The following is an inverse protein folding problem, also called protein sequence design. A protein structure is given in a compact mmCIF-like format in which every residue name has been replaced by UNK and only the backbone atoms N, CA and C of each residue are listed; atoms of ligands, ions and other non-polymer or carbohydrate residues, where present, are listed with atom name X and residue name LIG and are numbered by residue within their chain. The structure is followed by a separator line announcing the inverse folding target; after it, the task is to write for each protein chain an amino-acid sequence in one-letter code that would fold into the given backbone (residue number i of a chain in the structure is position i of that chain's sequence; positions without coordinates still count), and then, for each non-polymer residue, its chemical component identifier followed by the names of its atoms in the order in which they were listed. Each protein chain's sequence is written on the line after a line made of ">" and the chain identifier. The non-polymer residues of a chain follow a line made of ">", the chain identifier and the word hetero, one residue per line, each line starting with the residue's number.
data_IF_962043314127
#
_entry.id   IF_962043314127
#
_cell.length_a   1.000
_cell.length_b   1.000
_cell.length_c   1.000
_cell.angle_alpha   90.00
_cell.angle_beta   90.00
_cell.angle_gamma   90.00
#
_symmetry.space_group_name_H-M   'P 1'
#
loop_
_entity.id
_entity.type
_entity.pdbx_description
1 polymer ?
#
# COMPACT_ATOMS: atom_id res chain seq x y z
N UNK A 1 86.79 22.48 22.64
CA UNK A 1 85.18 21.78 23.77
C UNK A 1 84.15 22.19 22.36
N UNK A 2 83.31 21.43 21.75
CA UNK A 2 81.89 21.95 21.13
C UNK A 2 81.23 21.00 22.04
N UNK A 3 79.93 22.32 22.48
CA UNK A 3 78.63 22.34 23.11
C UNK A 3 77.47 21.44 22.06
N UNK A 4 77.38 20.24 21.87
CA UNK A 4 76.15 19.91 21.02
C UNK A 4 74.42 20.37 22.07
N UNK A 5 73.95 20.75 21.21
CA UNK A 5 72.70 21.31 22.08
C UNK A 5 71.57 20.31 21.25
N UNK A 6 71.34 19.32 21.70
CA UNK A 6 69.79 18.48 21.53
C UNK A 6 69.01 19.05 21.05
N UNK A 7 67.95 19.49 20.00
CA UNK A 7 66.93 19.82 20.22
C UNK A 7 65.44 18.69 20.31
N UNK A 8 64.92 19.12 21.37
CA UNK A 8 63.78 17.84 21.43
C UNK A 8 62.73 18.60 20.54
N UNK A 9 62.00 17.36 19.55
CA UNK A 9 60.94 17.65 18.63
C UNK A 9 59.74 17.24 19.93
N UNK A 10 59.15 18.23 20.06
CA UNK A 10 57.31 17.67 20.56
C UNK A 10 56.33 17.52 19.15
N UNK A 11 56.39 16.28 19.56
CA UNK A 11 55.43 15.68 18.41
C UNK A 11 53.52 16.30 19.51
N UNK A 12 53.11 17.27 19.15
CA UNK A 12 51.74 17.42 19.29
C UNK A 12 50.70 16.58 18.68
N UNK A 13 50.16 15.60 19.46
CA UNK A 13 49.41 14.67 18.85
C UNK A 13 47.69 15.66 18.63
N UNK A 14 47.57 16.20 18.11
CA UNK A 14 46.39 16.35 17.61
C UNK A 14 44.62 14.80 17.35
N UNK A 15 44.10 14.96 18.85
CA UNK A 15 43.44 14.06 19.19
C UNK A 15 42.05 14.87 18.49
N UNK A 16 41.84 14.13 17.53
CA UNK A 16 40.84 14.53 16.29
C UNK A 16 39.20 13.73 16.77
N UNK A 17 38.88 14.54 17.60
CA UNK A 17 37.18 14.22 18.53
C UNK A 17 36.42 13.73 17.47
N UNK A 18 36.01 12.31 16.65
CA UNK A 18 35.04 11.98 16.54
C UNK A 18 33.41 12.37 16.99
N UNK A 19 32.94 13.47 16.38
CA UNK A 19 31.57 13.60 16.85
C UNK A 19 30.76 12.37 16.03
N UNK A 20 29.94 11.43 17.17
CA UNK A 20 28.83 10.60 16.84
C UNK A 20 28.08 11.10 16.01
N UNK A 21 27.96 11.63 14.29
CA UNK A 21 26.76 11.29 13.64
C UNK A 21 25.63 10.80 14.40
N UNK A 22 24.73 11.39 14.83
CA UNK A 22 23.62 10.72 15.22
C UNK A 22 22.66 10.63 14.23
N UNK A 23 22.52 9.07 13.64
CA UNK A 23 21.74 9.38 12.63
C UNK A 23 20.18 9.42 13.21
N UNK A 24 19.30 10.69 12.69
CA UNK A 24 18.09 10.75 13.22
C UNK A 24 17.54 9.71 12.85
N UNK A 25 17.28 9.58 14.44
CA UNK A 25 16.04 8.37 15.10
C UNK A 25 14.13 8.56 13.97
N UNK A 26 14.75 7.75 13.35
CA UNK A 26 12.95 7.12 12.46
C UNK A 26 12.47 7.26 12.87
N UNK A 27 11.27 8.42 13.16
CA UNK A 27 10.16 8.26 13.77
C UNK A 27 8.85 7.12 13.63
N UNK A 28 8.32 6.69 14.05
CA UNK A 28 7.33 5.73 13.90
C UNK A 28 5.70 6.06 14.01
N UNK A 29 5.00 5.65 13.59
CA UNK A 29 3.49 6.36 13.20
C UNK A 29 2.89 5.28 13.50
N UNK A 30 2.33 4.94 14.77
CA UNK A 30 1.33 3.84 15.10
C UNK A 30 0.15 3.75 15.51
N UNK A 31 -1.20 2.93 15.25
CA UNK A 31 -2.59 3.24 15.44
C UNK A 31 -3.03 2.29 15.38
N UNK A 32 -4.83 2.29 15.39
CA UNK A 32 -5.65 1.25 15.50
C UNK A 32 -6.92 2.22 14.29
N UNK A 33 -7.43 0.72 13.43
CA UNK A 33 -8.73 0.94 12.69
C UNK A 33 -9.55 0.28 13.38
N UNK A 34 -10.36 1.30 13.71
CA UNK A 34 -11.61 0.81 14.11
C UNK A 34 -12.92 0.71 13.28
N UNK A 35 -14.00 -0.03 13.14
CA UNK A 35 -14.90 -0.43 12.32
C UNK A 35 -16.17 0.06 12.62
N UNK A 36 -17.15 0.54 11.45
CA UNK A 36 -18.48 0.91 12.42
C UNK A 36 -19.50 0.09 11.20
N UNK A 37 -19.81 -1.00 11.31
CA UNK A 37 -20.62 -1.97 10.72
C UNK A 37 -22.03 -2.11 10.92
N UNK A 38 -22.72 -2.02 10.21
CA UNK A 38 -24.23 -2.38 9.89
C UNK A 38 -24.51 -3.44 11.00
N UNK A 39 -25.66 -3.47 11.80
CA UNK A 39 -25.98 -4.59 12.79
C UNK A 39 -26.52 -6.00 11.62
N UNK A 40 -25.59 -6.69 12.20
CA UNK A 40 -26.17 -7.99 11.34
C UNK A 40 -25.16 -8.65 10.21
N UNK A 41 -24.03 -8.01 9.47
CA UNK A 41 -23.07 -7.69 8.67
C UNK A 41 -22.38 -8.23 8.97
N UNK A 42 -21.57 -9.44 7.94
CA UNK A 42 -20.27 -9.97 8.02
C UNK A 42 -18.87 -8.60 8.96
N UNK A 43 -18.16 -9.60 9.71
CA UNK A 43 -17.25 -8.82 10.19
C UNK A 43 -16.29 -8.50 8.90
N UNK A 44 -15.84 -7.03 9.42
CA UNK A 44 -14.79 -6.30 8.18
C UNK A 44 -13.08 -7.46 8.30
N UNK A 45 -13.25 -7.50 7.53
CA UNK A 45 -11.40 -8.23 7.59
C UNK A 45 -10.12 -7.34 7.44
N UNK A 46 -9.73 -6.58 8.67
CA UNK A 46 -9.13 -5.66 7.94
C UNK A 46 -7.78 -5.81 7.53
N UNK A 47 -7.66 -7.15 7.53
CA UNK A 47 -6.21 -7.59 6.94
C UNK A 47 -5.42 -7.39 5.35
N UNK A 48 -7.45 -6.79 5.02
CA UNK A 48 -6.84 -5.83 3.48
C UNK A 48 -7.21 -4.56 3.63
N UNK A 49 -7.05 -3.98 4.92
CA UNK A 49 -7.30 -2.30 5.10
C UNK A 49 -5.44 -2.19 4.61
N UNK A 50 -5.69 -1.37 4.54
CA UNK A 50 -3.92 -0.24 3.69
C UNK A 50 -4.46 1.42 4.93
N UNK A 51 -3.09 1.91 5.35
CA UNK A 51 -2.71 3.03 5.80
C UNK A 51 -1.53 3.16 5.15
N UNK A 52 -1.65 4.55 4.45
CA UNK A 52 -0.26 5.35 4.12
C UNK A 52 -0.42 6.69 4.32
N UNK A 53 1.03 7.48 4.66
CA UNK A 53 1.08 8.52 4.59
C UNK A 53 1.90 9.17 3.26
N UNK A 54 1.35 10.33 3.30
CA UNK A 54 1.18 11.27 2.08
C UNK A 54 2.15 12.57 2.60
N UNK A 55 3.44 12.98 2.04
CA UNK A 55 4.09 14.12 3.05
C UNK A 55 3.30 14.98 2.61
N UNK A 56 3.26 16.19 3.26
CA UNK A 56 2.38 17.56 3.16
C UNK A 56 4.14 18.87 2.56
N UNK A 57 4.49 19.09 1.42
CA UNK A 57 5.28 20.49 1.53
C UNK A 57 6.69 19.95 1.63
N UNK A 58 7.33 18.77 2.06
CA UNK A 58 8.26 18.10 1.41
C UNK A 58 8.31 16.96 1.09
N UNK A 59 9.51 16.44 0.50
CA UNK A 59 9.98 15.62 0.12
C UNK A 59 10.05 14.51 0.96
N UNK A 60 9.96 12.93 1.24
CA UNK A 60 10.95 12.13 1.67
C UNK A 60 11.35 11.44 0.84
N UNK A 61 12.33 11.68 1.52
CA UNK A 61 13.77 10.96 0.18
C UNK A 61 13.91 9.08 1.28
N UNK A 62 13.17 8.00 1.20
CA UNK A 62 14.12 7.18 1.30
C UNK A 62 13.49 6.59 2.74
N UNK A 63 12.39 7.14 3.15
CA UNK A 63 11.53 7.02 4.78
C UNK A 63 10.54 5.95 4.50
N UNK A 64 10.34 4.71 5.08
CA UNK A 64 9.44 3.29 5.06
C UNK A 64 10.21 2.50 4.55
N UNK A 65 9.44 1.36 4.88
CA UNK A 65 9.61 -0.04 4.02
C UNK A 65 9.32 0.10 2.59
N UNK A 66 9.87 -0.42 1.49
CA UNK A 66 9.75 -0.17 0.48
C UNK A 66 8.49 -0.74 -0.52
N UNK A 67 7.65 -0.61 -0.95
CA UNK A 67 6.61 -0.72 -1.76
C UNK A 67 7.42 -1.38 -3.02
N UNK A 68 6.80 -2.65 -3.58
CA UNK A 68 7.32 -2.67 -4.69
C UNK A 68 6.85 -1.92 -5.58
N UNK A 69 8.00 -1.78 -7.15
CA UNK A 69 7.12 -1.23 -8.42
C UNK A 69 6.99 -2.43 -9.15
N UNK A 70 6.74 -3.56 -8.95
CA UNK A 70 6.68 -4.76 -9.64
C UNK A 70 6.29 -5.61 -8.39
N UNK A 71 4.99 -5.93 -8.80
CA UNK A 71 4.40 -6.99 -8.04
C UNK A 71 3.16 -7.92 -8.70
N UNK A 72 2.77 -8.93 -8.35
CA UNK A 72 2.16 -9.55 -8.79
C UNK A 72 0.78 -10.12 -7.80
N UNK A 73 -1.00 -10.32 -8.92
CA UNK A 73 -1.79 -10.46 -8.55
C UNK A 73 -2.01 -11.95 -9.32
N UNK A 74 -2.37 -13.55 -8.59
CA UNK A 74 -2.28 -14.67 -9.46
C UNK A 74 -3.97 -14.72 -9.81
N UNK A 75 -4.37 -15.48 -10.95
CA UNK A 75 -5.94 -15.62 -11.29
C UNK A 75 -6.16 -17.46 -10.82
N UNK A 76 -6.39 -17.95 -9.58
CA UNK A 76 -6.87 -18.89 -9.26
C UNK A 76 -7.89 -19.41 -8.54
N UNK A 77 -8.40 -20.74 -8.63
CA UNK A 77 -9.63 -20.66 -8.22
C UNK A 77 -10.76 -19.52 -8.61
N UNK A 78 -11.14 -18.99 -9.55
CA UNK A 78 -11.58 -18.16 -9.88
C UNK A 78 -11.52 -16.76 -9.04
N UNK A 79 -10.41 -16.49 -8.49
CA UNK A 79 -10.53 -15.42 -7.39
C UNK A 79 -8.61 -14.97 -7.66
N UNK A 80 -8.81 -13.60 -7.59
CA UNK A 80 -7.30 -12.65 -7.79
C UNK A 80 -6.95 -12.93 -6.28
N UNK A 81 -5.28 -13.32 -6.29
CA UNK A 81 -4.79 -13.80 -5.17
C UNK A 81 -3.11 -12.90 -5.29
N UNK A 82 -3.58 -11.95 -4.35
CA UNK A 82 -4.10 -11.33 -3.00
C UNK A 82 -4.74 -10.52 -3.76
N UNK A 83 -6.07 -10.22 -2.82
CA UNK A 83 -7.18 -9.40 -2.83
C UNK A 83 -6.94 -8.18 -2.82
N UNK A 84 -5.62 -7.60 -1.91
CA UNK A 84 -5.08 -6.33 -1.87
C UNK A 84 -3.79 -6.58 -2.44
N UNK A 85 -3.52 -5.32 -2.69
CA UNK A 85 -2.37 -4.98 -3.45
C UNK A 85 -1.80 -3.83 -3.28
N UNK A 86 -0.44 -3.98 -3.01
CA UNK A 86 -0.14 -2.23 -2.79
C UNK A 86 1.18 -2.27 -3.64
N UNK A 87 1.59 -1.25 -3.93
CA UNK A 87 2.28 -0.54 -5.13
C UNK A 87 2.97 1.25 -4.62
N UNK A 88 4.26 1.00 -5.12
CA UNK A 88 3.99 2.54 -5.75
C UNK A 88 3.93 3.21 -7.04
N UNK A 89 3.23 4.07 -6.90
CA UNK A 89 2.52 5.16 -8.68
C UNK A 89 4.04 4.96 -9.39
N UNK A 90 3.11 4.29 -10.68
CA UNK A 90 4.12 4.63 -11.74
C UNK A 90 5.03 2.95 -11.98
N UNK A 91 4.04 1.74 -10.97
CA UNK A 91 4.74 0.46 -10.43
C UNK A 91 3.63 -0.28 -12.30
N UNK A 92 4.24 -2.19 -11.90
CA UNK A 92 3.90 -2.78 -12.65
C UNK A 92 2.85 -3.56 -11.95
N UNK A 93 2.09 -4.18 -12.35
CA UNK A 93 1.27 -6.08 -11.63
C UNK A 93 1.06 -6.64 -13.07
N UNK A 94 1.83 -7.64 -12.93
CA UNK A 94 1.63 -9.01 -13.35
C UNK A 94 0.41 -9.65 -12.95
N UNK A 95 -0.19 -10.16 -13.88
CA UNK A 95 -1.31 -10.96 -13.68
C UNK A 95 -1.29 -12.52 -14.47
N UNK A 96 -0.65 -13.31 -13.51
CA UNK A 96 -0.40 -14.85 -14.32
C UNK A 96 -2.18 -15.55 -13.75
N UNK A 97 -2.54 -16.63 -15.25
CA UNK A 97 -3.45 -16.79 -15.14
C UNK A 97 -2.61 -18.59 -14.67
N UNK A 98 -3.49 -19.15 -13.09
CA UNK A 98 -3.18 -20.70 -13.06
C UNK A 98 -4.39 -21.47 -13.34
N UNK A 99 -5.69 -20.70 -13.83
CA UNK A 99 -6.46 -21.58 -13.46
C UNK A 99 -6.40 -22.50 -14.99
N UNK A 100 -7.52 -23.50 -14.92
CA UNK A 100 -7.79 -24.01 -16.18
C UNK A 100 -8.62 -23.91 -17.39
N UNK A 101 -9.05 -22.61 -17.25
CA UNK A 101 -9.73 -21.79 -17.64
C UNK A 101 -9.76 -20.15 -18.74
N UNK A 102 -9.78 -19.40 -19.04
CA UNK A 102 -9.40 -18.37 -19.34
C UNK A 102 -10.24 -17.47 -18.81
N UNK A 103 -9.56 -16.08 -18.50
CA UNK A 103 -10.07 -14.70 -17.35
C UNK A 103 -9.64 -13.85 -18.75
N UNK A 104 -10.35 -13.01 -18.16
CA UNK A 104 -10.23 -12.06 -18.36
C UNK A 104 -9.66 -10.92 -17.56
N UNK A 105 -8.92 -9.45 -17.29
CA UNK A 105 -8.38 -8.66 -16.29
C UNK A 105 -8.55 -7.23 -16.80
N UNK A 106 -9.60 -6.30 -16.15
CA UNK A 106 -9.47 -5.12 -16.69
C UNK A 106 -10.05 -4.52 -15.13
N UNK A 107 -9.66 -3.35 -15.63
CA UNK A 107 -10.29 -2.19 -14.73
C UNK A 107 -10.63 -0.69 -15.28
N UNK A 108 -11.67 -0.38 -14.58
CA UNK A 108 -12.30 1.07 -14.84
C UNK A 108 -12.09 2.14 -13.98
N UNK A 109 -11.24 2.13 -13.48
CA UNK A 109 -10.20 3.14 -12.38
C UNK A 109 -10.38 4.41 -13.09
N UNK A 110 -10.49 5.94 -12.59
CA UNK A 110 -10.42 6.95 -13.19
C UNK A 110 -9.01 7.34 -13.19
N UNK A 111 -8.46 6.67 -12.31
CA UNK A 111 -6.58 6.84 -12.20
C UNK A 111 -6.01 6.11 -13.67
N UNK A 112 -6.62 5.44 -14.71
CA UNK A 112 -6.08 4.30 -15.58
C UNK A 112 -7.27 3.26 -15.56
N UNK A 113 -8.09 3.49 -16.17
CA UNK A 113 -8.61 2.23 -17.18
C UNK A 113 -7.74 1.62 -18.09
N UNK A 114 -8.19 0.25 -18.10
CA UNK A 114 -7.22 -0.88 -18.49
C UNK A 114 -8.40 -2.18 -18.91
N UNK A 115 -7.97 -2.62 -19.90
CA UNK A 115 -8.64 -4.04 -20.61
C UNK A 115 -7.12 -5.00 -20.82
N UNK A 116 -7.06 -5.92 -20.24
CA UNK A 116 -6.08 -7.10 -21.07
C UNK A 116 -6.18 -8.01 -21.84
N UNK A 117 -7.85 -7.88 -22.08
CA UNK A 117 -8.28 -9.35 -22.74
C UNK A 117 -8.71 -10.16 -21.98
N UNK A 118 -9.01 -11.44 -22.64
CA UNK A 118 -8.75 -12.42 -22.68
C UNK A 118 -7.84 -13.76 -22.60
N UNK A 119 -7.58 -14.44 -22.10
CA UNK A 119 -6.29 -15.34 -21.91
C UNK A 119 -6.30 -16.25 -21.07
N UNK A 120 -5.43 -17.60 -21.58
CA UNK A 120 -5.68 -19.44 -21.08
C UNK A 120 -4.62 -19.42 -19.82
N UNK A 121 -4.24 -20.50 -19.58
CA UNK A 121 -4.06 -20.59 -18.43
C UNK A 121 -2.11 -20.70 -18.79
N UNK A 122 -1.27 -20.44 -18.03
CA UNK A 122 -0.32 -20.40 -18.19
C UNK A 122 0.42 -18.95 -18.62
N UNK A 123 -0.67 -18.03 -19.17
CA UNK A 123 -0.31 -17.32 -19.51
C UNK A 123 -0.19 -15.84 -18.89
N UNK A 124 0.83 -14.94 -18.91
CA UNK A 124 0.28 -13.57 -17.77
C UNK A 124 0.47 -12.68 -18.28
N UNK A 125 -0.28 -11.53 -18.26
CA UNK A 125 -0.14 -9.68 -18.76
C UNK A 125 0.14 -8.97 -17.71
N UNK A 126 0.44 -7.75 -18.03
CA UNK A 126 0.66 -6.85 -17.05
C UNK A 126 0.38 -5.54 -17.35
N UNK A 127 -0.10 -4.56 -16.09
CA UNK A 127 -0.55 -3.65 -16.70
C UNK A 127 0.16 -2.51 -15.70
N UNK A 128 0.33 -1.36 -16.35
CA UNK A 128 0.96 -0.66 -15.32
C UNK A 128 -0.22 1.04 -14.83
N UNK A 129 0.47 1.56 -13.75
CA UNK A 129 0.05 2.05 -12.98
C UNK A 129 0.03 3.57 -12.79
N UNK A 130 -0.06 3.85 -13.49
CA UNK A 130 1.32 5.70 -13.79
C UNK A 130 1.01 6.43 -12.57
N UNK A 131 -0.87 6.58 -12.26
CA UNK A 131 -0.91 7.42 -11.16
C UNK A 131 -0.95 6.63 -9.58
N UNK A 132 -1.08 7.63 -8.90
CA UNK A 132 -1.29 7.01 -7.96
C UNK A 132 -3.54 6.94 -7.09
N UNK A 133 -3.53 5.80 -6.70
CA UNK A 133 -5.09 5.73 -6.53
C UNK A 133 -5.35 4.24 -6.51
N UNK A 134 -7.04 4.03 -6.06
CA UNK A 134 -7.13 2.76 -6.18
C UNK A 134 -8.11 2.11 -7.25
N UNK A 135 -7.36 1.10 -7.92
CA UNK A 135 -7.78 0.27 -8.75
C UNK A 135 -8.27 -0.76 -8.72
N UNK A 136 -10.02 -1.01 -8.76
CA UNK A 136 -10.51 -2.28 -8.66
C UNK A 136 -10.38 -3.10 -10.00
N UNK A 137 -9.66 -3.83 -9.74
CA UNK A 137 -9.52 -5.18 -10.65
C UNK A 137 -10.66 -6.14 -10.59
N UNK A 138 -11.26 -6.34 -11.86
CA UNK A 138 -12.31 -7.24 -12.33
C UNK A 138 -11.92 -8.73 -13.37
N UNK A 139 -12.96 -9.18 -13.44
CA UNK A 139 -12.69 -10.60 -14.35
C UNK A 139 -13.90 -10.46 -15.08
N UNK A 140 -13.94 -10.00 -16.44
CA UNK A 140 -15.17 -9.84 -17.55
C UNK A 140 -16.10 -11.09 -17.20
N UNK A 141 -15.77 -12.12 -17.42
CA UNK A 141 -16.73 -13.52 -17.61
C UNK A 141 -16.95 -14.00 -15.75
N UNK A 142 -16.32 -13.47 -14.67
CA UNK A 142 -17.06 -14.08 -13.49
C UNK A 142 -17.22 -13.14 -12.36
N UNK A 143 -19.02 -12.84 -12.53
CA UNK A 143 -19.24 -11.28 -11.58
C UNK A 143 -18.77 -10.99 -10.53
N UNK A 144 -18.23 -12.07 -9.76
CA UNK A 144 -17.57 -11.78 -8.46
C UNK A 144 -16.27 -11.88 -7.98
N UNK A 145 -15.55 -11.63 -9.37
CA UNK A 145 -14.36 -12.47 -8.95
C UNK A 145 -13.29 -10.71 -9.38
N UNK A 146 -12.95 -10.03 -8.19
CA UNK A 146 -12.84 -8.72 -7.07
C UNK A 146 -11.51 -8.39 -6.96
N UNK A 147 -10.44 -7.85 -7.23
CA UNK A 147 -9.45 -7.37 -6.35
C UNK A 147 -8.86 -6.06 -6.30
N UNK A 148 -8.36 -5.27 -5.57
CA UNK A 148 -6.98 -3.99 -5.52
C UNK A 148 -6.27 -4.12 -5.82
N UNK A 149 -5.76 -2.84 -6.37
CA UNK A 149 -4.19 -2.55 -6.62
C UNK A 149 -4.73 -1.23 -6.02
N UNK A 150 -3.65 -0.88 -4.84
CA UNK A 150 -3.54 0.54 -4.41
C UNK A 150 -2.45 1.33 -4.72
N UNK A 151 -2.26 1.73 -5.96
CA UNK A 151 -1.22 2.86 -6.10
C UNK A 151 -0.86 4.11 -5.27
N UNK A 152 0.38 4.19 -4.56
CA UNK A 152 0.71 4.87 -3.55
C UNK A 152 1.60 5.60 -3.63
N UNK A 153 1.65 7.19 -3.45
CA UNK A 153 2.71 8.28 -4.20
C UNK A 153 3.99 7.73 -2.75
N UNK A 154 3.90 6.97 -1.82
CA UNK A 154 4.90 7.22 -0.87
C UNK A 154 5.20 5.63 -0.71
N UNK A 155 6.10 5.56 0.15
CA UNK A 155 6.76 4.36 0.60
C UNK A 155 6.27 4.29 2.09
N UNK A 156 5.44 4.97 2.87
CA UNK A 156 5.30 5.04 3.75
C UNK A 156 3.98 4.69 4.43
N UNK A 157 3.73 3.29 3.98
CA UNK A 157 2.88 2.08 3.86
C UNK A 157 2.85 1.24 4.77
N UNK A 158 1.72 0.94 5.48
CA UNK A 158 1.46 -0.48 6.27
C UNK A 158 -0.12 -1.11 5.90
N UNK A 159 -0.04 -2.14 5.95
CA UNK A 159 -1.34 -2.81 6.39
C UNK A 159 -1.61 -3.44 6.92
N UNK A 160 -3.15 -3.59 8.02
CA UNK A 160 -3.45 -3.66 8.71
C UNK A 160 -3.62 -4.80 9.21
N UNK A 161 -3.13 -5.36 10.51
CA UNK A 161 -2.92 -6.33 11.30
C UNK A 161 -4.81 -6.54 11.30
N UNK A 162 -4.95 -8.19 11.61
CA UNK A 162 -6.56 -8.52 12.25
C UNK A 162 -6.68 -7.80 13.05
N UNK A 163 -5.86 -7.54 14.42
CA UNK A 163 -6.58 -6.47 15.33
C UNK A 163 -7.04 -5.20 15.10
N UNK A 164 -6.66 -4.72 13.63
CA UNK A 164 -6.78 -3.38 13.45
C UNK A 164 -5.35 -2.66 13.93
N UNK A 165 -4.94 -3.13 14.14
CA UNK A 165 -3.45 -2.26 14.34
C UNK A 165 -2.42 -1.65 12.69
N UNK A 166 -1.86 -0.69 12.76
CA UNK A 166 -0.91 -0.61 12.10
C UNK A 166 0.18 0.37 12.63
N UNK A 167 1.07 0.20 11.83
CA UNK A 167 2.27 0.72 12.12
C UNK A 167 3.29 0.85 11.09
N UNK A 168 3.31 2.18 10.21
CA UNK A 168 3.75 3.03 9.86
C UNK A 168 5.65 3.17 10.50
N UNK A 169 6.75 2.57 9.70
CA UNK A 169 7.88 2.79 10.33
C UNK A 169 8.83 3.95 9.04
N UNK A 170 9.64 4.23 9.99
CA UNK A 170 10.55 5.09 9.10
C UNK A 170 10.68 6.38 8.38
N UNK A 171 8.99 6.75 9.42
CA UNK A 171 8.73 8.10 9.13
C UNK A 171 9.70 9.50 9.43
N UNK A 172 9.77 10.35 8.71
CA UNK A 172 10.53 11.78 8.87
C UNK A 172 9.73 12.66 9.61
N UNK A 173 9.91 13.22 10.76
CA UNK A 173 9.39 14.73 11.41
C UNK A 173 8.70 15.23 9.99
N UNK A 174 7.71 15.60 10.19
CA UNK A 174 6.74 16.46 9.40
C UNK A 174 5.19 16.46 9.35
N UNK A 175 5.02 17.09 8.43
CA UNK A 175 3.42 17.25 8.04
C UNK A 175 2.82 16.08 7.34
N UNK A 176 1.74 15.38 6.97
CA UNK A 176 1.28 14.23 6.50
C UNK A 176 -0.69 14.47 6.18
N UNK A 177 -0.83 13.53 5.15
CA UNK A 177 -2.07 13.06 5.29
C UNK A 177 -1.81 11.83 5.29
N UNK A 178 -2.64 11.22 6.51
CA UNK A 178 -2.66 10.00 6.85
C UNK A 178 -4.26 9.47 6.16
N UNK A 179 -3.81 9.16 5.39
CA UNK A 179 -4.77 8.22 4.42
C UNK A 179 -5.41 6.64 5.28
N UNK A 180 -6.37 5.81 5.09
CA UNK A 180 -6.70 4.98 5.55
C UNK A 180 -7.81 4.56 4.68
N UNK A 181 -7.87 3.01 3.95
CA UNK A 181 -8.73 2.74 2.76
C UNK A 181 -9.23 1.42 3.23
N UNK A 182 -10.25 0.83 3.03
CA UNK A 182 -10.57 -0.65 3.01
C UNK A 182 -11.53 -0.79 1.77
N UNK A 183 -12.41 -1.75 1.30
CA UNK A 183 -12.98 -1.85 0.07
C UNK A 183 -14.64 -1.59 0.65
N UNK A 184 -14.71 -2.26 1.59
CA UNK A 184 -16.30 -1.82 2.63
C UNK A 184 -16.51 -0.61 3.17
N UNK A 185 -15.20 0.18 3.19
CA UNK A 185 -15.59 1.57 3.44
C UNK A 185 -15.88 2.69 1.94
N UNK A 186 -17.14 3.42 1.73
CA UNK A 186 -17.44 3.90 1.38
C UNK A 186 -16.45 5.28 0.76
N UNK A 187 -15.67 5.78 1.65
CA UNK A 187 -14.62 6.57 0.72
C UNK A 187 -13.52 6.26 1.81
N UNK A 188 -12.27 6.60 1.17
CA UNK A 188 -10.96 7.27 1.80
C UNK A 188 -11.04 7.91 3.07
N UNK A 189 -10.97 7.67 4.02
CA UNK A 189 -10.95 8.03 4.79
C UNK A 189 -9.22 9.27 4.93
N UNK A 190 -9.44 10.53 5.21
CA UNK A 190 -8.15 11.53 5.28
C UNK A 190 -7.90 12.23 6.37
N UNK A 191 -6.59 12.45 6.66
CA UNK A 191 -6.58 13.22 8.01
C UNK A 191 -5.19 13.80 8.10
N UNK A 192 -5.21 15.32 8.65
CA UNK A 192 -4.16 15.97 8.80
C UNK A 192 -3.42 15.08 9.99
N UNK A 193 -1.87 14.91 9.41
CA UNK A 193 -1.13 14.87 11.19
C UNK A 193 0.40 15.56 11.00
N UNK A 194 0.67 15.83 11.74
CA UNK A 194 2.32 16.11 12.28
C UNK A 194 2.91 15.27 13.27
N UNK A 195 3.90 15.20 12.86
CA UNK A 195 5.08 13.45 12.90
C UNK A 195 6.00 14.33 14.07
N UNK A 196 6.23 14.04 14.78
CA UNK A 196 7.30 14.74 15.92
C UNK A 196 8.76 14.17 15.63
N UNK A 197 9.67 13.90 16.05
CA UNK A 197 11.11 13.11 15.54
C UNK A 197 10.75 12.28 16.93
N UNK A 198 9.94 11.97 17.82
CA UNK A 198 10.03 11.25 18.86
C UNK A 198 8.98 10.10 18.41
N UNK A 199 8.22 10.20 16.91
CA UNK A 199 7.24 9.26 16.61
C UNK A 199 5.52 10.24 17.05
N UNK A 200 4.26 9.30 16.39
CA UNK A 200 3.06 9.58 17.14
C UNK A 200 2.46 8.63 16.93
N UNK A 201 2.19 7.57 18.60
CA UNK A 201 1.57 6.53 18.25
C UNK A 201 -0.12 7.11 18.67
N UNK A 202 -1.13 5.84 18.95
CA UNK A 202 -2.27 5.87 19.55
C UNK A 202 -3.66 6.61 18.51
N UNK A 203 -3.14 6.53 17.01
CA UNK A 203 -3.63 6.83 15.81
C UNK A 203 -5.06 6.25 16.20
N UNK A 204 -6.07 6.93 16.16
CA UNK A 204 -7.80 5.75 15.94
C UNK A 204 -7.85 6.56 14.50
N UNK A 205 -8.18 5.67 13.69
CA UNK A 205 -9.02 5.72 12.35
C UNK A 205 -10.17 5.49 12.11
N UNK A 206 -11.30 5.76 11.91
CA UNK A 206 -12.87 4.76 11.99
C UNK A 206 -13.07 4.87 10.66
N UNK A 207 -13.31 3.30 10.01
CA UNK A 207 -13.90 3.18 9.23
C UNK A 207 -15.12 2.86 8.64
N UNK A 208 -16.81 3.47 8.31
CA UNK A 208 -17.86 3.28 7.76
C UNK A 208 -17.82 2.52 6.34
N UNK A 209 -18.44 1.28 7.24
CA UNK A 209 -18.99 -0.07 6.21
C UNK A 209 -20.35 -0.09 6.22
N UNK A 210 -20.98 0.62 6.93
CA UNK A 210 -22.44 0.73 7.05
C UNK A 210 -22.93 0.32 5.64
N UNK A 211 -22.77 1.33 4.80
CA UNK A 211 -23.35 1.43 3.11
C UNK A 211 -22.24 0.22 2.46
N UNK A 212 -21.89 -0.72 3.10
CA UNK A 212 -21.09 -1.65 2.18
C UNK A 212 -22.17 -2.63 1.59
N UNK A 213 -22.57 -3.24 0.24
CA UNK A 213 -24.03 -4.30 -0.13
C UNK A 213 -22.82 -5.48 -0.58
N UNK A 214 -22.60 -6.70 -0.20
CA UNK A 214 -21.57 -7.33 -1.14
C UNK A 214 -22.82 -7.52 -2.48
N UNK A 215 -22.36 -7.89 -3.43
CA UNK A 215 -22.67 -8.16 -4.45
C UNK A 215 -21.80 -8.35 -5.40
N UNK A 216 -22.42 -8.65 -6.78
CA UNK A 216 -21.90 -8.94 -8.20
C UNK A 216 -20.87 -7.10 -9.05
N UNK A 217 -19.86 -7.62 -9.37
CA UNK A 217 -19.37 -6.21 -10.28
C UNK A 217 -20.25 -5.77 -11.50
N UNK A 218 -20.28 -5.01 -12.12
CA UNK A 218 -20.73 -4.75 -13.97
C UNK A 218 -19.47 -5.55 -14.32
N UNK A 219 -19.80 -5.82 -15.92
CA UNK A 219 -18.95 -6.21 -16.75
C UNK A 219 -18.12 -4.75 -17.44
N UNK A 220 -17.20 -5.12 -18.39
CA UNK A 220 -16.31 -3.98 -18.79
C UNK A 220 -16.99 -3.05 -19.76
N UNK A 221 -18.43 -3.29 -19.42
CA UNK A 221 -19.32 -2.03 -20.46
C UNK A 221 -20.10 -1.83 -19.45
N UNK A 222 -20.13 -1.50 -18.57
CA UNK A 222 -20.88 -1.60 -17.18
C UNK A 222 -22.24 -2.19 -16.79
N UNK A 223 -22.75 -3.03 -17.64
CA UNK A 223 -23.51 -4.02 -17.69
C UNK A 223 -23.64 -5.05 -16.57
N UNK A 224 -24.78 -5.50 -15.86
CA UNK A 224 -24.70 -6.43 -15.19
C UNK A 224 -24.17 -7.84 -16.33
N UNK A 225 -23.83 -8.86 -15.47
CA UNK A 225 -23.40 -10.68 -15.98
C UNK A 225 -24.83 -10.77 -15.92
N UNK A 226 -25.13 -11.67 -17.53
CA UNK A 226 -26.00 -12.54 -17.73
C UNK A 226 -25.89 -13.76 -16.42
N UNK A 227 -27.54 -14.02 -15.89
CA UNK A 227 -27.32 -14.76 -15.19
C UNK A 227 -27.18 -16.24 -15.87
N UNK A 228 -25.62 -16.95 -15.05
CA UNK A 228 -25.29 -17.89 -15.78
C UNK A 228 -25.78 -18.94 -14.87
N UNK A 229 -25.97 -20.27 -15.09
CA UNK A 229 -25.97 -21.83 -14.41
C UNK A 229 -24.89 -21.70 -13.17
N UNK A 230 -23.67 -20.82 -13.01
CA UNK A 230 -22.73 -20.99 -12.27
C UNK A 230 -22.64 -19.82 -11.64
N UNK A 231 -23.37 -19.01 -11.38
CA UNK A 231 -23.36 -18.02 -10.36
C UNK A 231 -24.53 -18.38 -9.44
N UNK A 232 -25.39 -19.44 -9.66
CA UNK A 232 -26.14 -20.51 -8.26
C UNK A 232 -25.44 -21.10 -7.34
N UNK A 233 -24.10 -21.54 -7.06
CA UNK A 233 -23.50 -22.49 -6.07
C UNK A 233 -22.53 -21.44 -5.36
#
# INVERSE_FOLDING_TARGET
>A
MRSRRRAALVFATVAMAMLPCALPAQAVVSGQIAVVERQGADRTDLRTAVVYLEPRGHEVAGGGRPTPRDASIAMTSREFVPHVRVILAGGTVAFPNKDPFSHNVFSNAEAGPFDLGLYRRGASREANFPRAGIYPIYCNIHSRMVSFVIAVPTSLVAMVAADGRFTVADVPPGRYLLHAWHERAGARVTREIVVPAAGLSGQRVVLDTRTYVPGPHLNKFGLPYAATREDRY
#
